data_IF_110363232746
#
_entry.id   IF_110363232746
#
_cell.length_a   1.000
_cell.length_b   1.000
_cell.length_c   1.000
_cell.angle_alpha   90.00
_cell.angle_beta   90.00
_cell.angle_gamma   90.00
#
_symmetry.space_group_name_H-M   'P 1'
#
loop_
_entity.id
_entity.type
_entity.pdbx_description
1 polymer ?
#
# COMPACT_ATOMS: atom_id res chain seq x y z
N UNK A 1 -2.42 -6.46 -13.77
CA UNK A 1 -2.41 -6.70 -11.82
C UNK A 1 -2.23 -5.39 -11.43
N UNK A 2 -2.57 -4.60 -10.51
CA UNK A 2 -2.69 -3.39 -9.85
C UNK A 2 -1.71 -3.73 -8.17
N UNK A 3 -1.36 -3.68 -7.62
CA UNK A 3 -0.44 -3.68 -6.37
C UNK A 3 -0.78 -2.51 -5.52
N UNK A 4 -0.80 -2.84 -4.37
CA UNK A 4 -0.99 -1.63 -3.20
C UNK A 4 -0.12 -2.57 -1.68
N UNK A 5 0.08 -1.03 -1.07
CA UNK A 5 0.93 -1.54 0.32
C UNK A 5 0.19 -1.31 1.21
N UNK A 6 -0.48 -2.16 2.06
CA UNK A 6 -0.76 -2.26 3.43
C UNK A 6 0.29 -2.03 4.59
N UNK A 7 -0.12 -1.28 5.30
CA UNK A 7 0.58 -0.92 7.01
C UNK A 7 -0.15 -1.68 7.80
N UNK A 8 0.26 -2.26 9.02
CA UNK A 8 -0.50 -2.67 10.33
C UNK A 8 0.02 -1.40 11.29
N UNK A 9 -0.59 -0.72 11.69
CA UNK A 9 0.20 0.13 12.86
C UNK A 9 -1.12 0.27 13.96
N UNK A 10 -0.72 -0.30 15.36
CA UNK A 10 -1.92 -0.16 16.28
C UNK A 10 -2.98 -0.90 16.22
N UNK A 11 -2.97 -2.49 15.47
CA UNK A 11 -3.81 -3.16 14.92
C UNK A 11 -4.76 -2.50 14.36
N UNK A 12 -4.70 -1.16 13.17
CA UNK A 12 -5.16 -0.88 12.37
C UNK A 12 -4.46 -1.00 10.84
N UNK A 13 -5.36 -1.66 10.05
CA UNK A 13 -4.60 -1.35 8.60
C UNK A 13 -4.82 -0.20 7.59
N UNK A 14 -3.75 0.45 7.48
CA UNK A 14 -3.81 1.91 6.77
C UNK A 14 -2.61 1.55 5.23
N UNK A 15 -2.55 2.43 4.41
CA UNK A 15 -2.34 2.12 3.16
C UNK A 15 -1.43 3.59 2.57
N UNK A 16 -0.41 2.93 1.76
CA UNK A 16 0.92 3.89 1.49
C UNK A 16 0.45 4.75 0.25
N UNK A 17 -0.14 5.46 0.80
CA UNK A 17 -0.58 7.12 -0.60
C UNK A 17 0.62 7.70 -1.45
N UNK A 18 1.89 8.02 -0.35
CA UNK A 18 2.71 8.38 -0.41
C UNK A 18 4.66 7.84 0.46
N UNK A 19 5.27 7.88 0.18
CA UNK A 19 6.59 8.26 1.19
C UNK A 19 6.87 8.14 2.46
N UNK A 20 5.27 9.34 3.00
CA UNK A 20 5.65 9.47 4.25
C UNK A 20 4.07 9.42 4.74
N UNK A 21 3.34 9.48 4.17
CA UNK A 21 1.82 9.44 4.44
C UNK A 21 1.02 7.86 3.84
N UNK A 22 0.36 7.65 5.19
CA UNK A 22 -0.84 6.83 5.01
C UNK A 22 -1.95 7.38 5.30
N UNK A 23 -2.99 6.05 4.33
CA UNK A 23 -4.46 6.74 3.93
C UNK A 23 -5.70 5.38 4.87
N UNK A 24 -6.64 5.23 5.36
CA UNK A 24 -7.30 4.30 5.88
C UNK A 24 -8.23 3.78 3.88
N UNK A 25 -8.52 4.32 3.74
CA UNK A 25 -9.19 3.82 2.00
C UNK A 25 -8.16 3.22 1.49
N UNK A 26 -7.84 1.90 0.66
CA UNK A 26 -7.24 1.65 -0.15
C UNK A 26 -7.10 2.08 -1.54
N UNK A 27 -8.57 2.87 -1.83
CA UNK A 27 -8.88 3.28 -2.87
C UNK A 27 -7.99 4.56 -3.29
N UNK A 28 -7.60 5.13 -2.19
CA UNK A 28 -7.02 6.25 -2.28
C UNK A 28 -5.06 6.14 -2.38
N UNK A 29 -5.09 4.50 -2.08
CA UNK A 29 -3.63 4.35 -2.22
C UNK A 29 -2.73 4.30 -3.14
N UNK A 30 -1.50 4.50 -3.44
CA UNK A 30 -0.09 4.48 -4.34
C UNK A 30 -0.72 3.09 -4.91
N UNK A 31 -0.60 3.36 -6.39
CA UNK A 31 -0.61 1.44 -6.95
C UNK A 31 0.64 1.42 -7.92
N UNK A 32 0.89 0.21 -7.87
CA UNK A 32 2.27 -0.16 -8.56
C UNK A 32 1.78 -1.45 -9.69
N UNK A 33 2.26 -1.39 -10.58
CA UNK A 33 2.54 -2.06 -11.62
C UNK A 33 3.00 -3.48 -11.05
N UNK A 34 4.08 -3.40 -10.13
CA UNK A 34 4.33 -5.11 -9.52
C UNK A 34 4.62 -5.04 -8.31
N UNK A 35 4.90 -6.20 -7.37
CA UNK A 35 5.13 -5.94 -5.97
C UNK A 35 6.57 -5.79 -5.97
N UNK A 36 7.10 -6.15 -6.62
CA UNK A 36 8.95 -5.40 -6.57
C UNK A 36 8.96 -4.06 -6.49
N UNK A 37 7.97 -3.78 -7.34
CA UNK A 37 8.27 -2.06 -7.34
C UNK A 37 7.60 -1.34 -5.91
N UNK A 38 6.72 -2.05 -5.45
CA UNK A 38 5.95 -1.19 -3.95
C UNK A 38 6.97 -2.06 -3.08
N UNK A 39 7.63 -3.27 -3.06
CA UNK A 39 8.51 -2.92 -1.70
C UNK A 39 10.03 -2.46 -2.01
N UNK A 40 10.11 -2.26 -3.36
CA UNK A 40 11.33 -1.02 -3.66
C UNK A 40 10.81 0.79 -3.21
N UNK A 41 9.73 0.95 -3.36
CA UNK A 41 9.01 2.29 -2.58
C UNK A 41 8.96 2.27 -1.31
N UNK A 42 8.77 1.30 -0.64
CA UNK A 42 8.55 1.40 1.05
C UNK A 42 9.94 1.15 1.61
N UNK A 43 10.75 0.96 0.83
CA UNK A 43 12.11 0.70 1.40
C UNK A 43 12.90 2.32 1.49
N UNK A 44 12.06 2.82 0.83
CA UNK A 44 12.57 4.48 0.80
C UNK A 44 11.48 5.66 1.72
N UNK A 45 10.63 4.68 1.69
CA UNK A 45 9.37 5.67 2.83
C UNK A 45 10.06 5.51 4.24
N UNK A 46 9.10 6.33 4.94
CA UNK A 46 9.58 6.49 6.70
C UNK A 46 8.40 5.32 7.51
N UNK A 47 7.72 4.49 6.79
CA UNK A 47 7.85 3.09 7.02
C UNK A 47 8.31 2.01 6.94
N UNK A 48 9.95 1.84 6.17
CA UNK A 48 10.71 0.95 5.72
C UNK A 48 10.61 -0.03 6.80
N UNK A 49 10.55 -0.19 8.24
CA UNK A 49 10.34 -1.56 9.40
C UNK A 49 9.22 -1.39 9.92
N UNK A 50 8.12 -0.65 9.35
CA UNK A 50 6.77 -1.18 9.92
C UNK A 50 5.89 -2.94 8.97
N UNK A 51 5.43 -3.27 9.82
CA UNK A 51 4.84 -4.53 10.03
C UNK A 51 3.66 -4.55 8.38
N UNK A 52 4.22 -5.13 6.60
CA UNK A 52 3.75 -4.58 6.52
C UNK A 52 3.21 -5.89 5.02
N UNK A 53 2.41 -5.67 4.46
CA UNK A 53 2.09 -6.45 2.89
C UNK A 53 1.80 -5.59 1.71
N UNK A 54 1.95 -6.50 0.69
CA UNK A 54 1.76 -6.46 -0.79
C UNK A 54 0.51 -6.54 -1.11
N UNK A 55 -0.50 -5.98 -1.68
CA UNK A 55 -2.01 -6.49 -1.43
C UNK A 55 -2.59 -6.78 -3.28
N UNK A 56 -2.51 -7.40 -3.96
CA UNK A 56 -3.08 -6.95 -5.44
C UNK A 56 -4.56 -6.54 -5.24
N UNK A 57 -4.74 -5.82 -6.12
CA UNK A 57 -5.97 -5.24 -7.08
C UNK A 57 -6.22 -5.71 -7.88
N UNK A 58 -7.93 -6.18 -8.29
CA UNK A 58 -8.36 -5.94 -9.69
C UNK A 58 -8.98 -4.72 -9.71
N UNK A 59 -8.47 -3.84 -10.89
CA UNK A 59 -9.11 -2.86 -11.43
C UNK A 59 -10.34 -2.87 -11.59
N UNK A 60 -11.68 -3.58 -11.48
CA UNK A 60 -12.99 -4.16 -11.41
C UNK A 60 -13.52 -4.31 -9.48
N UNK A 61 -12.73 -4.19 -8.82
CA UNK A 61 -13.18 -4.60 -7.40
C UNK A 61 -13.10 -2.64 -7.00
N UNK A 62 -13.62 -1.54 -7.88
CA UNK A 62 -14.35 -0.39 -6.80
C UNK A 62 -15.53 -0.50 -7.29
N UNK A 63 -16.53 -1.33 -6.92
CA UNK A 63 -18.43 -1.26 -7.44
C UNK A 63 -18.85 -1.43 -6.25
N UNK A 64 -18.65 -0.55 -5.08
CA UNK A 64 -20.52 -0.26 -4.29
C UNK A 64 -21.28 -1.54 -4.44
#
# INVERSE_FOLDING_TARGET
MQYIIQIRENNTAKYLFNARMLVHDPRLAKIFSSPLLANRYLKKSNFRNSEHTVLTIKAESIAI
#
